data_IF_727818357337
#
_entry.id   IF_727818357337
#
_cell.length_a   1.000
_cell.length_b   1.000
_cell.length_c   1.000
_cell.angle_alpha   90.00
_cell.angle_beta   90.00
_cell.angle_gamma   90.00
#
_symmetry.space_group_name_H-M   'P 1'
#
loop_
_entity.id
_entity.type
_entity.pdbx_description
1 polymer ?
#
# COMPACT_ATOMS: atom_id res chain seq x y z
N UNK A 1 -20.43 11.62 -20.07
CA UNK A 1 -20.10 11.44 -21.33
C UNK A 1 -18.11 12.18 -21.05
N UNK A 2 -17.44 11.59 -21.71
CA UNK A 2 -17.80 9.94 -22.66
C UNK A 2 -16.32 9.77 -22.91
N UNK A 3 -15.45 9.83 -22.04
CA UNK A 3 -14.10 8.88 -22.19
C UNK A 3 -14.29 7.51 -22.99
N UNK A 4 -14.48 7.07 -23.90
CA UNK A 4 -14.81 5.67 -24.90
C UNK A 4 -12.84 5.84 -24.76
N UNK A 5 -12.29 4.71 -23.95
CA UNK A 5 -11.32 4.68 -23.36
C UNK A 5 -10.28 4.52 -24.69
N UNK A 6 -9.16 5.62 -25.27
CA UNK A 6 -8.12 5.88 -25.66
C UNK A 6 -7.37 4.39 -26.27
N UNK A 7 -7.18 3.91 -25.44
CA UNK A 7 -6.61 2.71 -25.76
C UNK A 7 -7.73 1.34 -26.32
N UNK A 8 -9.04 1.46 -26.11
CA UNK A 8 -9.72 0.58 -26.68
C UNK A 8 -10.49 0.84 -28.52
N UNK A 9 -10.33 1.72 -28.12
CA UNK A 9 -10.54 2.73 -29.70
C UNK A 9 -9.29 2.77 -30.59
N UNK A 10 -7.91 2.82 -30.19
CA UNK A 10 -6.73 2.58 -30.89
C UNK A 10 -6.67 1.07 -31.26
N UNK A 11 -7.01 0.12 -30.68
CA UNK A 11 -6.94 -1.63 -30.36
C UNK A 11 -7.86 -1.56 -31.75
N UNK A 12 -9.26 -1.14 -31.72
CA UNK A 12 -10.03 -1.37 -33.36
C UNK A 12 -9.42 -1.04 -34.39
N UNK A 13 -9.39 0.61 -34.11
CA UNK A 13 -9.06 1.05 -35.47
C UNK A 13 -7.31 0.55 -35.97
N UNK A 14 -6.58 -0.38 -35.42
CA UNK A 14 -5.50 -0.59 -35.78
C UNK A 14 -5.20 -2.27 -35.54
N UNK A 15 -5.75 -2.89 -34.91
CA UNK A 15 -5.88 -4.74 -34.97
C UNK A 15 -7.76 -5.12 -34.81
N UNK A 16 -8.56 -4.26 -35.48
CA UNK A 16 -9.81 -4.67 -35.20
C UNK A 16 -10.66 -5.12 -34.06
N UNK A 17 -11.67 -5.70 -34.08
CA UNK A 17 -12.38 -5.76 -33.05
C UNK A 17 -12.55 -7.02 -32.29
N UNK A 18 -12.01 -8.35 -33.00
CA UNK A 18 -11.53 -9.64 -32.30
C UNK A 18 -10.42 -9.34 -31.41
N UNK A 19 -9.19 -8.21 -31.26
CA UNK A 19 -8.41 -8.17 -30.91
C UNK A 19 -8.38 -7.47 -29.11
N UNK A 20 -10.08 -6.62 -29.22
CA UNK A 20 -10.53 -6.45 -28.12
C UNK A 20 -11.40 -8.24 -27.22
N UNK A 21 -11.65 -8.84 -27.99
CA UNK A 21 -12.27 -10.32 -27.83
C UNK A 21 -10.73 -11.32 -27.14
N UNK A 22 -10.04 -10.84 -28.02
CA UNK A 22 -8.58 -11.18 -27.27
C UNK A 22 -8.06 -10.74 -26.23
N UNK A 23 -8.20 -9.77 -25.71
CA UNK A 23 -7.22 -9.17 -24.86
C UNK A 23 -8.53 -9.37 -23.82
N UNK A 24 -9.62 -9.56 -23.63
CA UNK A 24 -10.50 -9.83 -23.17
C UNK A 24 -10.19 -11.60 -22.22
N UNK A 25 -10.11 -12.43 -23.39
CA UNK A 25 -9.97 -13.62 -23.37
C UNK A 25 -8.64 -14.23 -22.19
N UNK A 26 -7.55 -13.53 -22.79
CA UNK A 26 -5.98 -13.47 -22.71
C UNK A 26 -6.45 -12.93 -20.68
N UNK A 27 -6.85 -11.93 -20.42
CA UNK A 27 -6.85 -11.83 -19.30
C UNK A 27 -7.97 -12.68 -18.26
N UNK A 28 -9.07 -12.96 -18.98
CA UNK A 28 -10.54 -13.84 -18.06
C UNK A 28 -9.98 -14.97 -18.02
N UNK A 29 -9.71 -15.93 -19.13
CA UNK A 29 -9.79 -16.86 -19.55
C UNK A 29 -10.92 -17.63 -20.25
N UNK A 30 -11.48 -16.34 -21.14
CA UNK A 30 -12.82 -16.91 -21.67
C UNK A 30 -13.18 -18.38 -22.49
N UNK A 31 -14.34 -18.79 -22.24
CA UNK A 31 -14.52 -19.90 -23.43
C UNK A 31 -14.10 -20.61 -24.76
N UNK A 32 -13.70 -18.97 -25.80
CA UNK A 32 -13.08 -19.56 -26.94
C UNK A 32 -11.89 -19.80 -27.00
N UNK A 33 -11.21 -20.20 -26.36
CA UNK A 33 -10.23 -20.82 -25.69
C UNK A 33 -10.23 -22.62 -26.34
N UNK A 34 -11.17 -23.03 -25.56
CA UNK A 34 -11.77 -24.35 -25.44
C UNK A 34 -10.47 -25.40 -24.83
N UNK A 35 -9.60 -24.29 -23.99
CA UNK A 35 -8.90 -25.29 -23.08
C UNK A 35 -7.23 -25.27 -23.67
N UNK A 36 -7.07 -24.51 -25.32
CA UNK A 36 -6.34 -24.49 -26.22
C UNK A 36 -5.35 -23.21 -25.55
N UNK A 37 -3.43 -24.00 -25.73
CA UNK A 37 -2.51 -22.98 -25.27
C UNK A 37 -2.97 -21.71 -25.87
N UNK A 38 -2.68 -20.19 -25.57
CA UNK A 38 -3.22 -19.12 -25.75
C UNK A 38 -1.88 -18.50 -27.21
N UNK A 39 -0.82 -19.44 -27.14
CA UNK A 39 -0.27 -19.09 -28.78
C UNK A 39 -0.30 -19.83 -29.55
N UNK A 40 -1.42 -20.74 -29.66
CA UNK A 40 -1.95 -21.58 -30.61
C UNK A 40 -3.37 -20.56 -30.57
N UNK A 41 -3.92 -19.41 -30.33
CA UNK A 41 -5.25 -18.76 -30.55
C UNK A 41 -4.11 -17.41 -31.29
N UNK A 42 -3.12 -16.66 -30.58
CA UNK A 42 -2.63 -15.77 -30.90
C UNK A 42 -2.04 -15.95 -32.55
N UNK A 43 -1.33 -17.74 -32.69
CA UNK A 43 -0.51 -18.05 -34.38
C UNK A 43 -1.45 -17.84 -34.85
N UNK A 44 -2.53 -18.13 -35.02
CA UNK A 44 -3.91 -18.53 -36.07
C UNK A 44 -4.40 -16.92 -36.78
N UNK A 45 -3.88 -15.86 -35.84
CA UNK A 45 -5.27 -14.58 -36.55
C UNK A 45 -3.46 -13.97 -36.30
N UNK A 46 -4.36 -13.04 -37.83
CA UNK A 46 -3.31 -12.30 -38.30
C UNK A 46 -3.10 -10.89 -37.27
N UNK A 47 -3.83 -10.05 -37.16
CA UNK A 47 -4.02 -9.24 -35.90
C UNK A 47 -3.49 -9.29 -34.63
N UNK A 48 -3.88 -10.81 -34.69
CA UNK A 48 -3.59 -11.06 -32.98
C UNK A 48 -1.65 -11.24 -32.76
N UNK A 49 -1.22 -11.85 -33.66
CA UNK A 49 0.14 -11.91 -33.94
C UNK A 49 0.94 -10.62 -33.97
N UNK A 50 0.32 -10.17 -35.21
CA UNK A 50 0.74 -8.99 -35.09
C UNK A 50 0.67 -7.83 -33.70
N UNK A 51 -0.48 -7.69 -33.01
CA UNK A 51 -0.20 -6.72 -31.62
C UNK A 51 0.51 -7.50 -31.18
N UNK A 52 0.69 -8.97 -30.90
CA UNK A 52 1.65 -9.43 -29.92
C UNK A 52 2.92 -9.33 -30.39
N UNK A 53 3.45 -9.18 -31.64
CA UNK A 53 4.44 -8.46 -32.18
C UNK A 53 5.12 -7.21 -32.12
N UNK A 54 4.05 -6.38 -32.67
CA UNK A 54 4.05 -4.79 -31.95
C UNK A 54 4.60 -4.64 -30.60
N UNK A 55 3.80 -5.71 -29.69
CA UNK A 55 4.40 -5.58 -28.28
C UNK A 55 5.75 -6.11 -27.80
N UNK A 56 6.13 -6.50 -28.67
CA UNK A 56 7.77 -7.26 -28.55
C UNK A 56 8.85 -6.39 -29.54
N UNK A 57 8.53 -5.60 -30.48
CA UNK A 57 9.14 -4.58 -31.27
C UNK A 57 9.39 -3.54 -30.38
N UNK A 58 8.46 -3.25 -29.80
CA UNK A 58 8.42 -1.76 -28.30
C UNK A 58 8.98 -2.14 -27.19
N UNK A 59 9.34 -3.45 -27.11
CA UNK A 59 10.18 -3.70 -25.42
C UNK A 59 11.89 -3.25 -25.70
N UNK A 60 12.01 -2.93 -26.90
CA UNK A 60 13.02 -2.06 -27.27
C UNK A 60 13.08 -0.50 -26.17
N UNK A 61 12.57 -0.21 -25.84
CA UNK A 61 12.24 1.25 -25.31
C UNK A 61 13.00 1.11 -24.16
N UNK A 62 12.20 -0.20 -23.36
CA UNK A 62 12.33 -0.39 -21.86
C UNK A 62 13.43 -1.68 -21.42
N UNK A 63 14.66 -1.47 -21.02
CA UNK A 63 15.45 -2.78 -21.36
C UNK A 63 14.87 -3.34 -19.54
N UNK A 64 14.34 -2.64 -18.60
CA UNK A 64 14.26 -3.27 -17.37
C UNK A 64 12.37 -3.39 -16.97
N UNK A 65 12.09 -4.49 -16.67
CA UNK A 65 11.23 -5.07 -16.34
C UNK A 65 11.30 -5.19 -14.30
N UNK A 66 10.72 -4.32 -13.70
CA UNK A 66 10.24 -4.36 -12.38
C UNK A 66 9.11 -4.72 -11.88
N UNK A 67 9.30 -5.96 -11.00
CA UNK A 67 7.96 -6.94 -10.86
C UNK A 67 8.08 -7.01 -9.24
N UNK A 68 7.26 -6.32 -8.23
CA UNK A 68 6.88 -6.93 -7.30
C UNK A 68 6.04 -7.86 -7.08
N UNK A 69 6.14 -8.26 -5.94
CA UNK A 69 5.47 -10.46 -5.15
C UNK A 69 4.80 -9.39 -4.08
N UNK A 70 3.40 -9.57 -4.10
CA UNK A 70 2.86 -8.95 -2.71
C UNK A 70 1.47 -10.28 -2.34
N UNK A 71 1.56 -10.55 -1.10
CA UNK A 71 0.46 -11.03 -0.36
C UNK A 71 0.91 -11.65 0.89
N UNK A 72 -0.04 -12.90 0.98
CA UNK A 72 0.49 -12.97 2.46
C UNK A 72 1.91 -14.18 2.78
N UNK A 73 2.48 -14.81 3.95
CA UNK A 73 2.90 -15.80 4.28
C UNK A 73 2.71 -16.91 3.60
N UNK A 74 3.57 -17.93 2.90
CA UNK A 74 3.41 -19.19 2.30
C UNK A 74 2.56 -19.39 1.19
N UNK A 75 2.37 -17.59 0.37
CA UNK A 75 1.60 -17.58 -0.71
C UNK A 75 1.97 -18.37 -2.16
N UNK A 76 3.86 -18.96 -1.73
CA UNK A 76 4.49 -18.94 -2.66
C UNK A 76 5.26 -17.82 -3.36
N UNK A 77 5.40 -16.36 -3.20
CA UNK A 77 6.30 -15.37 -3.32
C UNK A 77 7.77 -15.44 -4.28
N UNK A 78 8.39 -15.79 -3.13
CA UNK A 78 9.34 -16.24 -3.25
C UNK A 78 9.41 -17.16 -4.33
N UNK A 79 9.02 -18.42 -4.32
CA UNK A 79 9.07 -19.78 -5.30
C UNK A 79 8.80 -19.22 -6.82
N UNK A 80 7.36 -18.16 -6.60
CA UNK A 80 7.00 -17.79 -8.23
C UNK A 80 8.34 -16.59 -8.62
N UNK A 81 8.78 -16.35 -7.60
CA UNK A 81 10.10 -15.61 -7.96
C UNK A 81 11.14 -16.01 -8.59
N UNK A 82 11.17 -17.54 -8.06
CA UNK A 82 12.16 -18.06 -8.45
C UNK A 82 11.84 -19.26 -10.13
N UNK A 83 10.38 -19.16 -10.75
CA UNK A 83 10.06 -19.50 -11.77
C UNK A 83 10.23 -18.27 -12.48
N UNK A 84 9.77 -17.40 -12.29
CA UNK A 84 9.99 -15.99 -13.17
C UNK A 84 11.40 -16.05 -13.89
N UNK A 85 12.33 -15.90 -12.85
CA UNK A 85 13.32 -15.86 -12.97
C UNK A 85 14.31 -17.28 -13.43
N UNK A 86 13.90 -17.95 -13.79
CA UNK A 86 14.32 -19.68 -14.04
C UNK A 86 15.22 -20.38 -13.53
N UNK A 87 15.54 -19.61 -11.95
CA UNK A 87 16.36 -19.85 -10.90
C UNK A 87 16.40 -20.01 -9.83
N UNK A 88 16.95 -20.85 -9.08
CA UNK A 88 16.58 -20.65 -7.18
C UNK A 88 17.20 -19.12 -6.91
N UNK A 89 16.77 -18.12 -6.97
CA UNK A 89 17.19 -16.65 -7.31
C UNK A 89 17.04 -15.97 -5.50
N UNK A 90 16.22 -16.99 -4.41
CA UNK A 90 15.13 -16.75 -3.62
C UNK A 90 14.94 -18.08 -2.93
N UNK A 91 15.18 -18.48 -1.34
CA UNK A 91 15.67 -19.12 -0.74
C UNK A 91 13.82 -19.41 -0.13
N UNK A 92 13.60 -20.65 -0.54
CA UNK A 92 12.14 -21.61 -0.30
C UNK A 92 11.88 -22.52 0.53
N UNK A 93 11.51 -22.34 1.62
CA UNK A 93 11.19 -23.55 2.14
C UNK A 93 9.81 -23.58 3.21
N UNK A 94 9.47 -25.00 3.64
CA UNK A 94 8.15 -25.45 4.12
C UNK A 94 8.11 -24.58 5.97
N UNK A 95 8.25 -23.58 6.14
CA UNK A 95 8.52 -23.14 7.33
C UNK A 95 7.03 -22.64 8.19
N UNK A 96 6.65 -22.96 9.46
CA UNK A 96 5.63 -22.07 10.24
C UNK A 96 5.59 -21.49 10.40
N UNK A 97 6.85 -20.45 10.15
CA UNK A 97 7.32 -18.57 10.56
C UNK A 97 7.14 -18.59 9.47
N UNK A 98 7.80 -17.57 9.18
CA UNK A 98 7.96 -16.49 7.60
C UNK A 98 9.44 -16.95 7.64
N UNK A 99 9.65 -16.79 6.28
CA UNK A 99 11.57 -17.32 6.07
C UNK A 99 12.06 -16.02 5.41
N UNK A 100 11.16 -15.02 5.32
CA UNK A 100 11.67 -13.58 4.60
C UNK A 100 11.32 -12.61 5.55
N UNK A 101 12.00 -12.05 6.16
CA UNK A 101 12.07 -11.32 7.07
C UNK A 101 12.05 -9.86 6.66
N UNK A 102 13.03 -9.57 5.82
CA UNK A 102 12.84 -8.02 4.73
C UNK A 102 13.17 -8.48 3.41
N UNK A 103 13.00 -7.44 2.59
CA UNK A 103 12.55 -7.55 0.96
C UNK A 103 13.91 -7.97 0.55
N UNK A 104 13.72 -8.70 -0.55
CA UNK A 104 14.88 -9.56 -1.10
C UNK A 104 14.61 -8.79 -2.59
N UNK A 105 15.70 -8.46 -3.55
CA UNK A 105 15.69 -7.74 -5.23
C UNK A 105 16.78 -9.10 -5.52
N UNK A 106 15.97 -9.66 -6.43
CA UNK A 106 17.29 -10.00 -7.73
C UNK A 106 16.71 -9.99 -9.09
N UNK A 107 17.97 -9.38 -10.18
CA UNK A 107 17.26 -9.45 -11.17
C UNK A 107 18.71 -10.26 -12.03
N UNK A 108 18.04 -10.52 -13.76
CA UNK A 108 18.21 -11.59 -14.43
C UNK A 108 17.83 -10.78 -15.96
N UNK A 109 18.95 -10.99 -16.87
CA UNK A 109 18.32 -10.74 -18.56
C UNK A 109 18.12 -11.86 -18.81
N UNK A 110 16.32 -12.25 -19.24
CA UNK A 110 15.78 -12.98 -19.75
C UNK A 110 15.35 -12.88 -21.26
N UNK A 111 15.69 -13.53 -22.24
CA UNK A 111 15.07 -13.19 -23.72
C UNK A 111 15.61 -12.30 -24.29
N UNK A 112 16.46 -11.40 -23.85
CA UNK A 112 16.87 -10.17 -24.25
C UNK A 112 16.48 -8.94 -23.22
N UNK A 113 15.76 -9.28 -21.98
CA UNK A 113 15.04 -7.89 -20.99
C UNK A 113 15.84 -8.50 -19.60
N UNK A 114 16.23 -7.71 -18.82
CA UNK A 114 16.44 -7.34 -17.32
C UNK A 114 15.17 -7.44 -16.98
N UNK A 115 15.26 -8.39 -15.98
CA UNK A 115 13.44 -8.60 -15.26
C UNK A 115 14.67 -9.19 -13.74
N UNK A 116 13.85 -7.71 -12.81
CA UNK A 116 14.11 -7.76 -11.93
C UNK A 116 12.94 -8.14 -10.94
N UNK A 117 12.91 -9.36 -9.85
CA UNK A 117 12.02 -9.75 -8.92
C UNK A 117 11.72 -8.79 -7.42
N UNK A 118 11.44 -8.30 -6.93
CA UNK A 118 10.98 -7.75 -5.90
C UNK A 118 10.72 -8.56 -4.64
N UNK A 119 10.78 -9.80 -4.12
CA UNK A 119 10.27 -10.37 -3.05
C UNK A 119 10.35 -9.87 -1.73
N UNK A 120 8.83 -9.44 -1.37
CA UNK A 120 8.15 -9.35 -0.44
C UNK A 120 8.53 -9.85 1.05
N UNK A 121 8.35 -9.88 2.28
CA UNK A 121 7.60 -10.44 3.51
C UNK A 121 6.14 -10.11 3.04
N UNK A 122 5.55 -11.37 4.87
CA UNK A 122 4.20 -11.30 4.63
C UNK A 122 3.58 -10.02 5.07
N UNK A 123 2.54 -9.63 4.01
CA UNK A 123 1.74 -8.34 4.37
C UNK A 123 0.77 -8.29 5.23
N UNK A 124 0.27 -9.28 6.05
CA UNK A 124 -0.10 -9.13 7.37
C UNK A 124 0.72 -9.71 8.57
N UNK A 125 1.99 -11.01 8.44
CA UNK A 125 2.49 -10.97 9.54
C UNK A 125 3.42 -10.15 10.23
N UNK A 126 4.00 -9.17 9.03
CA UNK A 126 4.96 -8.23 8.75
C UNK A 126 4.58 -7.05 10.07
N UNK A 127 2.76 -6.45 9.28
CA UNK A 127 2.52 -5.19 9.52
C UNK A 127 1.68 -5.12 10.79
N UNK A 128 1.15 -6.20 11.08
CA UNK A 128 0.23 -6.14 12.71
C UNK A 128 0.99 -6.20 13.84
N UNK A 129 2.29 -6.49 13.83
CA UNK A 129 2.99 -7.34 14.93
C UNK A 129 4.03 -6.49 15.85
N UNK A 130 4.74 -5.48 15.42
CA UNK A 130 5.54 -4.52 15.84
C UNK A 130 5.75 -3.39 15.03
N UNK A 131 6.02 -2.39 15.80
CA UNK A 131 6.62 -1.16 15.06
C UNK A 131 7.86 -1.35 14.13
N UNK A 132 9.02 -2.00 14.86
CA UNK A 132 10.18 -2.80 14.13
C UNK A 132 9.72 -3.30 12.95
N UNK A 133 8.69 -4.22 12.47
CA UNK A 133 8.56 -4.89 11.56
C UNK A 133 7.85 -3.98 10.43
N UNK A 134 6.42 -2.88 11.03
CA UNK A 134 6.13 -2.15 10.20
C UNK A 134 7.56 -0.83 9.60
N UNK A 135 8.82 -0.94 10.51
CA UNK A 135 9.58 0.23 10.10
C UNK A 135 10.55 -0.39 9.00
N UNK A 136 10.35 -1.17 9.42
CA UNK A 136 11.67 -2.36 8.08
C UNK A 136 10.80 -2.90 6.38
N UNK A 137 9.29 -2.61 7.03
CA UNK A 137 8.46 -2.46 5.71
C UNK A 137 8.51 -1.25 4.87
N UNK A 138 8.17 -0.16 5.79
CA UNK A 138 8.37 1.06 5.23
C UNK A 138 9.87 1.34 4.64
N UNK A 139 10.87 0.85 5.42
CA UNK A 139 11.80 0.86 4.75
C UNK A 139 12.24 0.19 3.46
N UNK A 140 11.54 -0.66 3.59
CA UNK A 140 11.08 -1.55 1.78
C UNK A 140 10.86 -0.53 0.76
N UNK A 141 9.60 0.28 1.34
CA UNK A 141 9.11 0.97 0.27
C UNK A 141 10.23 2.10 -0.11
N UNK A 142 10.71 2.57 1.17
CA UNK A 142 11.74 3.66 0.60
C UNK A 142 13.11 3.06 -0.39
N UNK A 143 13.79 1.60 0.00
CA UNK A 143 14.66 0.93 -0.86
C UNK A 143 13.96 0.72 -2.41
N UNK A 144 12.69 0.93 -2.68
CA UNK A 144 11.91 0.69 -3.84
C UNK A 144 12.24 1.78 -5.09
N UNK A 145 13.54 2.73 -5.29
CA UNK A 145 14.09 3.62 -5.91
C UNK A 145 15.05 2.71 -7.11
N UNK A 146 14.45 2.54 -8.58
CA UNK A 146 13.60 3.16 -8.37
C UNK A 146 12.06 2.23 -8.84
N UNK A 147 11.19 2.43 -8.87
CA UNK A 147 9.71 2.29 -8.44
C UNK A 147 8.87 0.68 -9.46
N UNK A 148 8.46 0.04 -8.71
CA UNK A 148 7.93 -0.96 -9.52
C UNK A 148 7.23 -1.02 -10.39
N UNK A 149 7.40 -1.45 -11.96
CA UNK A 149 6.15 -1.66 -13.19
C UNK A 149 5.11 -2.26 -12.65
N UNK A 150 5.07 -3.27 -11.99
CA UNK A 150 4.34 -4.24 -11.71
C UNK A 150 3.83 -4.93 -10.59
N UNK A 151 2.37 -5.07 -10.20
CA UNK A 151 2.73 -5.59 -8.72
C UNK A 151 1.75 -6.99 -9.41
N UNK A 152 2.43 -8.25 -8.72
CA UNK A 152 1.95 -9.13 -8.41
C UNK A 152 1.32 -9.74 -7.43
N UNK A 153 -0.12 -10.28 -7.15
CA UNK A 153 -0.51 -10.09 -6.11
C UNK A 153 -0.71 -11.39 -5.84
N UNK A 154 -0.44 -12.54 -5.29
CA UNK A 154 0.20 -13.81 -5.55
C UNK A 154 -0.90 -14.57 -4.05
N UNK A 155 -1.37 -15.62 -4.76
CA UNK A 155 -2.40 -16.05 -4.02
C UNK A 155 -2.27 -17.44 -4.42
N UNK A 156 -2.17 -18.50 -3.09
CA UNK A 156 -2.06 -19.57 -3.62
C UNK A 156 -3.84 -20.66 -3.11
N UNK A 157 -4.17 -21.70 -4.37
CA UNK A 157 -5.33 -21.61 -4.74
C UNK A 157 -5.46 -22.64 -3.62
N UNK A 158 -6.43 -22.69 -2.82
CA UNK A 158 -6.66 -23.20 -1.20
C UNK A 158 -7.93 -22.31 -1.04
N UNK A 159 -7.72 -22.05 0.71
CA UNK A 159 -8.65 -21.30 1.58
C UNK A 159 -8.16 -19.90 1.12
N UNK A 160 -9.38 -18.45 0.16
CA UNK A 160 -8.99 -17.67 0.67
C UNK A 160 -9.61 -17.25 2.23
N UNK A 161 -8.63 -15.83 1.77
CA UNK A 161 -8.95 -15.61 3.86
C UNK A 161 -8.53 -13.77 3.53
N UNK A 162 -8.78 -13.35 4.96
CA UNK A 162 -9.01 -11.31 5.11
C UNK A 162 -8.16 -11.35 4.33
N UNK A 163 -6.52 -11.80 4.38
CA UNK A 163 -5.92 -11.43 4.44
C UNK A 163 -5.25 -11.55 2.84
N UNK A 164 -5.63 -11.63 2.18
CA UNK A 164 -5.51 -11.76 0.43
C UNK A 164 -6.09 -9.72 -0.41
N UNK A 165 -7.42 -10.34 0.75
CA UNK A 165 -7.96 -8.80 0.82
C UNK A 165 -7.31 -7.52 0.80
N UNK A 166 -6.57 -7.65 1.98
CA UNK A 166 -5.71 -6.90 2.95
C UNK A 166 -4.64 -6.00 2.04
N UNK A 167 -4.31 -7.31 0.98
CA UNK A 167 -2.95 -6.92 0.05
C UNK A 167 -3.04 -6.16 -0.85
N UNK A 168 -4.35 -5.59 -1.43
CA UNK A 168 -4.80 -4.83 -2.39
C UNK A 168 -4.84 -3.67 -1.81
N UNK A 169 -5.63 -3.45 -0.35
CA UNK A 169 -5.78 -2.39 0.21
C UNK A 169 -3.74 -1.26 0.82
N UNK A 170 -3.25 -2.50 0.98
CA UNK A 170 -1.97 -2.10 1.01
C UNK A 170 -1.43 -1.35 0.03
N UNK A 171 -1.22 -2.23 -1.15
CA UNK A 171 -1.39 -1.36 -2.64
C UNK A 171 -1.90 -0.52 -2.72
N UNK A 172 -2.80 0.18 -2.48
CA UNK A 172 -3.74 1.15 -2.58
C UNK A 172 -3.18 2.66 -1.41
N UNK A 173 -2.90 1.79 -0.66
CA UNK A 173 -2.52 3.26 0.68
C UNK A 173 -0.85 3.29 0.67
N UNK A 174 -0.20 2.55 -0.22
CA UNK A 174 1.12 2.82 -0.05
C UNK A 174 2.02 3.21 -2.14
N UNK A 175 0.93 2.88 -3.05
CA UNK A 175 1.35 3.23 -4.25
C UNK A 175 -0.30 4.12 -5.14
N UNK A 176 -1.06 3.97 -4.21
CA UNK A 176 -2.00 4.85 -4.80
C UNK A 176 -2.97 4.06 -5.23
N UNK A 177 -4.22 4.75 -5.50
CA UNK A 177 -5.05 4.05 -6.52
C UNK A 177 -5.11 3.43 -7.70
N UNK A 178 -4.40 4.10 -8.46
CA UNK A 178 -3.55 4.12 -9.76
C UNK A 178 -3.28 2.60 -9.61
N UNK A 179 -2.13 2.27 -8.51
CA UNK A 179 -1.65 1.03 -8.48
C UNK A 179 -1.98 -0.08 -8.72
N UNK A 180 -3.55 0.05 -9.02
CA UNK A 180 -4.93 -1.32 -9.10
C UNK A 180 -4.69 -1.73 -10.59
N UNK A 181 -4.35 -0.06 -11.59
CA UNK A 181 -4.20 -0.62 -13.19
C UNK A 181 -2.95 -1.18 -13.21
N UNK A 182 -1.98 -1.63 -12.14
CA UNK A 182 -0.53 -2.50 -12.59
C UNK A 182 -0.53 -3.65 -11.84
N UNK A 183 -1.74 -3.80 -11.13
CA UNK A 183 -1.95 -5.18 -10.46
C UNK A 183 -2.67 -6.42 -11.62
N UNK A 184 -1.55 -7.53 -11.57
CA UNK A 184 -2.66 -8.43 -11.73
C UNK A 184 -2.22 -9.84 -10.62
N UNK A 185 -2.97 -10.95 -10.69
CA UNK A 185 -3.02 -11.75 -9.77
C UNK A 185 -2.53 -13.09 -9.58
N UNK A 186 -1.88 -13.27 -9.38
CA UNK A 186 -0.79 -14.87 -9.94
C UNK A 186 -1.13 -15.98 -8.74
N UNK A 187 -1.87 -16.93 -9.11
CA UNK A 187 -2.48 -18.15 -8.44
C UNK A 187 -1.48 -18.80 -8.31
N UNK A 188 -1.01 -19.15 -7.34
CA UNK A 188 -0.11 -20.82 -7.01
C UNK A 188 -0.72 -21.63 -6.32
N UNK A 189 0.02 -23.29 -7.39
CA UNK A 189 -0.31 -24.19 -6.99
C UNK A 189 -1.18 -24.74 -7.90
N UNK A 190 -1.01 -24.58 -8.90
CA UNK A 190 -1.98 -25.12 -10.50
C UNK A 190 -2.32 -26.33 -10.51
N UNK A 191 -0.77 -26.91 -9.88
CA UNK A 191 -1.39 -28.25 -9.75
C UNK A 191 -2.57 -29.21 -8.95
N UNK A 192 -3.18 -28.35 -7.96
CA UNK A 192 -4.20 -28.58 -7.59
C UNK A 192 -5.41 -28.07 -8.84
N UNK A 193 -5.25 -27.97 -9.48
CA UNK A 193 -6.91 -27.41 -9.95
C UNK A 193 -6.97 -29.06 -10.95
N UNK A 194 -6.37 -29.90 -10.55
CA UNK A 194 -6.77 -30.99 -11.61
C UNK A 194 -6.94 -31.23 -12.83
N UNK A 195 -6.68 -30.27 -13.97
CA UNK A 195 -6.97 -29.97 -14.81
C UNK A 195 -7.90 -29.22 -15.24
N UNK A 196 -9.10 -28.68 -14.24
CA UNK A 196 -9.85 -27.74 -14.21
C UNK A 196 -9.60 -26.32 -14.61
N UNK A 197 -10.37 -25.47 -14.83
CA UNK A 197 -10.65 -23.96 -15.27
C UNK A 197 -10.20 -22.95 -13.75
N UNK A 198 -9.17 -22.84 -13.76
CA UNK A 198 -9.29 -21.91 -12.17
C UNK A 198 -10.13 -20.60 -11.96
N UNK A 199 -11.50 -19.89 -13.39
CA UNK A 199 -12.67 -19.83 -13.43
C UNK A 199 -13.38 -20.09 -12.68
N UNK A 200 -13.21 -21.90 -12.26
CA UNK A 200 -14.17 -22.46 -11.64
C UNK A 200 -13.98 -22.27 -9.77
N UNK A 201 -12.25 -22.13 -9.69
CA UNK A 201 -11.78 -21.79 -8.01
C UNK A 201 -12.67 -20.62 -7.86
N UNK A 202 -12.29 -19.73 -8.76
CA UNK A 202 -12.95 -18.32 -8.60
C UNK A 202 -14.14 -17.66 -8.18
N UNK A 203 -15.27 -18.59 -9.14
CA UNK A 203 -16.72 -18.25 -9.33
C UNK A 203 -16.94 -18.98 -7.63
N UNK A 204 -16.43 -19.97 -7.04
CA UNK A 204 -16.73 -20.61 -5.54
C UNK A 204 -16.73 -19.41 -4.52
N UNK A 205 -15.92 -18.19 -4.68
CA UNK A 205 -16.32 -16.94 -3.81
C UNK A 205 -16.24 -15.75 -4.15
N UNK A 206 -17.41 -15.08 -3.82
CA UNK A 206 -17.90 -13.79 -4.39
C UNK A 206 -16.33 -12.85 -4.07
N UNK A 207 -15.73 -12.90 -2.77
CA UNK A 207 -14.90 -12.14 -1.99
C UNK A 207 -13.60 -12.07 -2.96
N UNK A 208 -13.45 -13.27 -3.35
CA UNK A 208 -12.29 -13.59 -4.24
C UNK A 208 -12.66 -13.24 -5.72
N UNK A 209 -14.07 -13.18 -6.18
CA UNK A 209 -14.32 -12.86 -7.48
C UNK A 209 -14.49 -11.37 -8.08
N UNK A 210 -14.77 -10.50 -6.68
CA UNK A 210 -14.68 -9.49 -6.27
C UNK A 210 -13.20 -8.46 -6.32
N UNK A 211 -12.15 -9.33 -5.98
CA UNK A 211 -10.69 -9.25 -6.07
C UNK A 211 -10.05 -9.25 -7.30
N UNK A 212 -10.87 -10.43 -8.10
CA UNK A 212 -10.68 -10.72 -9.48
C UNK A 212 -10.84 -9.25 -10.35
N UNK A 213 -12.39 -8.77 -10.16
CA UNK A 213 -12.69 -8.07 -10.85
C UNK A 213 -11.98 -6.55 -10.34
N UNK A 214 -11.76 -6.52 -9.02
CA UNK A 214 -10.82 -5.08 -8.56
C UNK A 214 -9.80 -4.95 -9.40
N UNK A 215 -8.80 -5.79 -9.77
CA UNK A 215 -7.55 -6.16 -10.56
C UNK A 215 -8.22 -6.67 -12.00
N UNK A 216 -9.23 -5.77 -12.55
CA UNK A 216 -9.85 -6.01 -13.67
C UNK A 216 -10.20 -7.11 -14.49
N UNK A 217 -10.15 -8.29 -13.63
CA UNK A 217 -10.47 -9.40 -13.97
C UNK A 217 -8.82 -10.36 -14.91
N UNK A 218 -7.59 -9.40 -13.80
CA UNK A 218 -6.32 -9.61 -14.94
C UNK A 218 -5.66 -11.29 -13.55
N UNK A 219 -5.39 -11.75 -14.48
CA UNK A 219 -5.04 -13.02 -13.68
C UNK A 219 -3.85 -14.17 -14.28
N UNK A 220 -2.65 -14.93 -13.73
CA UNK A 220 -2.52 -15.81 -14.19
C UNK A 220 -2.02 -17.17 -13.59
N UNK A 221 -1.68 -18.33 -13.72
CA UNK A 221 -1.80 -19.54 -12.67
C UNK A 221 -0.42 -19.99 -13.08
N UNK A 222 0.44 -19.94 -11.79
CA UNK A 222 1.86 -21.04 -11.78
C UNK A 222 1.61 -22.17 -10.71
N UNK A 223 2.61 -23.38 -11.98
CA UNK A 223 2.97 -24.22 -10.97
C UNK A 223 4.48 -24.06 -10.79
N UNK A 224 4.34 -24.02 -9.77
CA UNK A 224 6.29 -23.65 -9.23
C UNK A 224 6.80 -25.00 -8.92
N UNK A 225 6.09 -26.02 -8.86
CA UNK A 225 6.68 -27.53 -8.82
C UNK A 225 7.18 -27.24 -10.32
N UNK A 226 6.65 -27.22 -11.23
CA UNK A 226 6.81 -27.31 -12.73
C UNK A 226 7.87 -26.69 -13.03
N UNK A 227 9.14 -25.96 -12.47
CA UNK A 227 10.20 -25.48 -12.81
C UNK A 227 10.98 -25.67 -14.86
N UNK A 228 10.58 -26.85 -15.21
CA UNK A 228 10.51 -27.37 -17.17
C UNK A 228 9.75 -26.26 -17.76
N UNK A 229 8.16 -26.40 -17.49
CA UNK A 229 7.64 -25.26 -17.73
C UNK A 229 8.04 -24.03 -18.20
N UNK A 230 8.77 -23.38 -18.67
CA UNK A 230 8.95 -22.16 -19.35
C UNK A 230 8.11 -21.22 -19.96
N UNK A 231 6.83 -21.83 -20.65
CA UNK A 231 5.56 -21.61 -21.53
C UNK A 231 4.81 -20.53 -20.19
N UNK A 232 4.64 -21.00 -18.29
CA UNK A 232 3.79 -20.02 -17.79
C UNK A 232 4.89 -18.47 -17.61
N UNK A 233 5.71 -18.69 -17.66
CA UNK A 233 6.45 -17.43 -17.61
C UNK A 233 6.88 -16.43 -18.37
N UNK A 234 6.13 -16.90 -20.20
CA UNK A 234 6.46 -16.30 -21.05
C UNK A 234 4.99 -15.92 -21.22
N UNK A 235 3.33 -16.53 -21.01
CA UNK A 235 2.17 -16.07 -20.89
C UNK A 235 2.13 -14.93 -19.97
N UNK A 236 2.86 -15.43 -18.69
CA UNK A 236 2.85 -14.23 -17.51
C UNK A 236 3.47 -12.90 -17.70
N UNK A 237 4.50 -12.84 -19.00
CA UNK A 237 5.12 -11.77 -19.72
C UNK A 237 4.56 -11.17 -20.59
N UNK A 238 4.06 -12.20 -21.44
CA UNK A 238 3.04 -11.26 -22.51
C UNK A 238 1.57 -10.26 -21.91
N UNK A 239 1.04 -10.93 -21.03
CA UNK A 239 0.00 -10.77 -20.27
C UNK A 239 0.37 -9.31 -19.68
N UNK A 240 1.77 -8.98 -18.92
CA UNK A 240 2.29 -8.15 -18.18
C UNK A 240 2.25 -7.18 -19.40
N UNK A 241 2.92 -7.38 -20.60
CA UNK A 241 3.28 -6.49 -21.68
C UNK A 241 2.25 -5.63 -22.12
N UNK A 242 0.91 -6.90 -22.43
CA UNK A 242 -0.07 -6.15 -22.80
C UNK A 242 -0.81 -4.77 -21.75
N UNK A 243 -0.93 -5.65 -20.27
CA UNK A 243 -1.40 -4.89 -19.71
C UNK A 243 -0.59 -3.86 -19.71
N UNK A 244 0.59 -3.07 -19.74
CA UNK A 244 1.54 -2.17 -19.58
C UNK A 244 0.62 -1.08 -20.01
N UNK A 245 1.14 -1.26 -21.69
CA UNK A 245 0.88 -0.56 -22.86
C UNK A 245 -0.81 -0.59 -23.10
N UNK A 246 -1.88 -1.48 -22.55
CA UNK A 246 -3.38 -0.75 -22.27
C UNK A 246 -3.45 0.46 -21.57
N UNK A 247 -2.50 0.40 -19.81
CA UNK A 247 -2.67 1.25 -18.96
C UNK A 247 -1.86 2.83 -19.03
N UNK A 248 -0.78 2.47 -19.75
CA UNK A 248 0.04 4.09 -20.34
C UNK A 248 0.26 4.04 -21.57
N UNK A 249 -0.77 3.61 -22.55
CA UNK A 249 -0.86 4.58 -24.09
C UNK A 249 0.32 3.95 -24.69
N UNK A 250 0.50 3.82 -25.86
CA UNK A 250 1.73 3.87 -27.08
C UNK A 250 3.20 4.48 -26.61
N UNK A 251 2.89 5.60 -26.20
CA UNK A 251 4.26 6.60 -25.63
C UNK A 251 4.58 6.28 -24.14
N UNK A 252 5.13 4.75 -24.51
CA UNK A 252 6.27 4.54 -23.21
C UNK A 252 7.66 4.62 -23.77
N UNK A 253 7.39 5.92 -23.61
CA UNK A 253 8.77 7.01 -23.25
C UNK A 253 9.00 7.22 -21.80
N UNK A 254 10.90 6.94 -21.66
CA UNK A 254 11.16 7.09 -20.23
C UNK A 254 11.04 8.30 -19.69
N UNK A 255 10.45 9.42 -20.43
CA UNK A 255 10.09 11.03 -19.99
C UNK A 255 8.57 10.57 -19.28
N UNK A 256 8.10 9.82 -19.80
CA UNK A 256 6.48 10.00 -19.49
C UNK A 256 6.57 9.28 -18.36
N UNK A 257 7.37 7.88 -17.91
CA UNK A 257 7.15 6.98 -16.64
C UNK A 257 8.20 8.10 -15.49
N UNK A 258 9.02 8.78 -15.94
CA UNK A 258 10.05 10.05 -14.96
C UNK A 258 8.64 10.97 -14.84
N UNK A 259 7.98 11.76 -15.55
CA UNK A 259 7.23 12.19 -15.31
C UNK A 259 5.45 11.59 -14.34
N UNK A 260 5.45 11.17 -14.76
CA UNK A 260 4.00 10.23 -13.71
C UNK A 260 4.78 9.40 -12.24
N UNK A 261 5.84 9.44 -12.84
CA UNK A 261 6.54 8.83 -11.07
C UNK A 261 6.98 10.04 -10.58
N UNK A 262 7.64 11.44 -11.14
CA UNK A 262 7.69 12.38 -10.14
C UNK A 262 6.85 13.12 -10.02
N UNK A 263 5.53 13.01 -10.28
CA UNK A 263 4.02 13.62 -9.82
C UNK A 263 3.84 13.17 -9.35
N UNK A 264 3.58 11.59 -8.87
CA UNK A 264 3.42 10.89 -7.55
C UNK A 264 4.11 11.00 -6.62
N UNK A 265 5.48 11.07 -6.85
CA UNK A 265 6.47 11.20 -5.94
C UNK A 265 6.72 12.61 -5.13
N UNK A 266 5.98 13.68 -5.72
CA UNK A 266 5.88 15.30 -5.17
C UNK A 266 4.70 14.87 -4.24
N UNK A 267 3.62 14.09 -4.93
CA UNK A 267 2.05 14.13 -4.31
C UNK A 267 2.09 13.11 -2.72
N UNK A 268 3.30 12.39 -3.16
CA UNK A 268 3.38 11.33 -1.79
C UNK A 268 4.26 12.23 -0.50
N UNK A 269 4.83 12.96 -1.30
CA UNK A 269 5.87 13.59 -0.36
C UNK A 269 5.12 14.91 0.27
N UNK A 270 4.73 15.72 -0.40
CA UNK A 270 3.34 16.52 -0.06
C UNK A 270 2.65 15.73 1.12
N UNK A 271 2.16 14.86 0.67
CA UNK A 271 1.04 14.05 1.42
C UNK A 271 1.59 14.00 3.04
N UNK A 272 3.16 13.13 2.78
CA UNK A 272 3.74 12.82 4.12
C UNK A 272 3.75 13.98 4.41
N UNK A 273 4.96 15.30 4.50
CA UNK A 273 4.74 16.51 4.72
C UNK A 273 3.40 16.66 5.47
N UNK A 274 2.43 16.88 5.17
CA UNK A 274 0.93 17.59 5.56
C UNK A 274 0.37 16.26 6.97
N UNK A 275 0.46 14.83 6.90
CA UNK A 275 0.43 14.11 8.09
C UNK A 275 1.73 14.76 9.24
N UNK A 276 2.76 14.55 8.73
CA UNK A 276 3.55 14.98 10.11
C UNK A 276 3.06 16.27 10.52
N UNK A 277 2.64 17.54 9.62
CA UNK A 277 3.00 18.64 10.24
C UNK A 277 1.34 19.08 11.23
N UNK A 278 0.95 18.04 10.76
CA UNK A 278 -0.85 17.81 11.67
C UNK A 278 -0.66 17.18 12.84
N UNK A 279 0.70 15.61 12.80
CA UNK A 279 0.84 15.61 14.26
C UNK A 279 1.59 16.18 14.83
N UNK A 280 2.74 16.47 14.13
CA UNK A 280 3.65 17.83 15.19
C UNK A 280 2.10 19.20 15.78
N UNK A 281 1.86 19.72 15.25
CA UNK A 281 0.58 20.53 15.96
C UNK A 281 -0.37 19.96 16.57
N UNK A 282 -0.63 18.60 16.49
CA UNK A 282 -1.63 17.99 17.88
C UNK A 282 -0.53 17.74 19.10
N UNK A 283 0.75 17.58 18.58
CA UNK A 283 1.93 17.38 19.72
C UNK A 283 1.93 18.66 20.51
N UNK A 284 1.81 20.13 19.42
CA UNK A 284 1.98 21.11 20.29
C UNK A 284 1.02 21.59 21.08
N UNK A 285 -0.31 21.95 20.16
CA UNK A 285 -1.72 22.03 21.35
C UNK A 285 -2.06 21.02 22.30
N UNK A 286 -1.08 19.82 22.75
CA UNK A 286 -0.97 18.68 23.53
C UNK A 286 -0.56 19.56 24.89
N UNK A 287 0.89 20.03 24.65
CA UNK A 287 1.86 20.97 25.66
C UNK A 287 1.38 22.02 25.90
N UNK A 288 0.67 22.96 25.10
CA UNK A 288 0.18 24.16 25.17
C UNK A 288 -1.11 24.29 25.86
N UNK A 289 -1.61 23.22 25.97
CA UNK A 289 -3.02 22.76 26.27
C UNK A 289 -2.52 21.92 27.97
N UNK A 290 -1.68 21.58 28.06
CA UNK A 290 -1.09 21.10 29.54
C UNK A 290 -0.52 22.18 30.23
N UNK A 291 0.18 23.06 29.47
CA UNK A 291 0.94 23.82 30.26
C UNK A 291 -0.69 25.04 30.86
N UNK A 292 -1.22 25.88 29.74
CA UNK A 292 -2.44 26.44 29.86
C UNK A 292 -3.63 25.85 31.18
N UNK A 293 -3.22 24.40 31.45
CA UNK A 293 -3.99 23.32 32.75
C UNK A 293 -3.24 24.07 33.61
N UNK A 294 -2.23 23.63 33.83
CA UNK A 294 -1.33 24.47 35.08
C UNK A 294 -1.24 25.55 35.57
N UNK A 295 -1.50 26.17 34.16
CA UNK A 295 -0.75 27.86 34.92
C UNK A 295 -2.52 28.25 35.15
N UNK A 296 -3.66 27.87 34.53
CA UNK A 296 -5.03 28.10 35.43
C UNK A 296 -5.08 27.55 36.96
N UNK A 297 -4.04 26.23 36.89
CA UNK A 297 -4.11 25.57 38.23
C UNK A 297 -3.69 26.57 39.20
N UNK A 298 -2.82 27.16 39.04
CA UNK A 298 -1.69 28.00 39.71
C UNK A 298 -2.35 29.31 40.19
N UNK A 299 -3.34 29.89 38.75
CA UNK A 299 -4.45 31.16 39.02
C UNK A 299 -5.40 30.77 39.66
N UNK A 300 -5.40 29.76 40.03
CA UNK A 300 -6.66 29.85 41.31
C UNK A 300 -6.65 29.19 42.32
N UNK A 301 -5.04 28.88 42.73
CA UNK A 301 -4.62 28.78 43.96
C UNK A 301 -4.11 30.24 44.60
N UNK A 302 -3.55 31.00 43.77
CA UNK A 302 -3.05 32.33 44.00
C UNK A 302 -4.01 33.38 44.25
N UNK A 303 -5.43 32.63 43.77
CA UNK A 303 -6.36 33.63 43.87
C UNK A 303 -7.31 33.68 45.31
N UNK A 304 -7.16 31.89 45.67
CA UNK A 304 -7.48 31.53 46.68
C UNK A 304 -6.62 32.20 48.63
N UNK A 305 -5.18 32.21 48.27
CA UNK A 305 -4.06 32.69 49.03
C UNK A 305 -4.18 33.86 49.20
N UNK A 306 -4.86 34.56 47.98
CA UNK A 306 -5.16 36.40 47.98
C UNK A 306 -6.25 36.35 49.48
N UNK A 307 -7.46 35.80 48.72
CA UNK A 307 -8.71 36.04 49.57
C UNK A 307 -8.56 35.40 51.30
N UNK A 308 -8.08 34.41 51.44
CA UNK A 308 -7.19 33.84 52.81
C UNK A 308 -6.32 35.73 53.65
N UNK A 309 -5.57 36.04 52.68
CA UNK A 309 -4.91 37.07 52.97
C UNK A 309 -5.61 38.29 53.23
N UNK A 310 -6.75 38.50 52.90
CA UNK A 310 -7.39 39.56 53.15
C UNK A 310 -8.75 39.46 54.11
N UNK A 311 -8.72 38.28 54.06
CA UNK A 311 -9.64 37.85 55.53
C UNK A 311 -8.76 37.84 57.00
N UNK A 312 -7.58 37.17 56.39
CA UNK A 312 -6.58 37.17 57.92
C UNK A 312 -6.50 38.47 58.13
N UNK A 313 -5.56 39.63 57.28
CA UNK A 313 -5.66 41.50 57.24
C UNK A 313 -6.57 41.74 57.82
N UNK A 314 -7.90 41.73 57.81
CA UNK A 314 -9.70 42.56 58.03
C UNK A 314 -9.64 42.13 59.48
N UNK A 315 -9.45 40.50 60.07
CA UNK A 315 -9.25 40.24 61.32
C UNK A 315 -8.06 40.77 62.07
N UNK A 316 -7.37 40.85 61.72
CA UNK A 316 -6.31 41.69 62.56
C UNK A 316 -6.27 43.22 62.61
N UNK A 317 -7.08 43.94 61.62
CA UNK A 317 -7.34 44.92 61.73
C UNK A 317 -8.47 45.28 62.63
N UNK A 318 -9.47 44.15 62.67
CA UNK A 318 -10.49 44.77 63.64
C UNK A 318 -10.22 44.16 65.06
N UNK A 319 -9.30 43.35 65.37
CA UNK A 319 -8.67 43.29 66.91
C UNK A 319 -7.69 44.34 67.28
N UNK A 320 -6.89 45.16 65.98
CA UNK A 320 -6.51 46.57 66.65
C UNK A 320 -7.07 47.33 66.88
N UNK A 321 -8.75 47.42 66.40
CA UNK A 321 -9.46 48.70 66.44
C UNK A 321 -9.95 48.56 67.71
N UNK A 322 -10.43 47.17 68.22
CA UNK A 322 -11.03 46.96 69.43
C UNK A 322 -10.12 46.67 70.67
N UNK A 323 -8.84 46.59 70.52
CA UNK A 323 -7.58 47.15 71.13
C UNK A 323 -7.44 48.92 71.86
N UNK A 324 -7.28 49.12 70.65
CA UNK A 324 -7.19 50.71 71.04
C UNK A 324 -8.05 51.46 71.20
N UNK A 325 -9.40 51.35 70.96
CA UNK A 325 -10.73 51.06 71.76
C UNK A 325 -10.91 51.17 73.07
N UNK A 326 -10.30 50.01 73.64
CA UNK A 326 -10.55 49.47 75.16
C UNK A 326 -9.53 50.38 75.86
N UNK A 327 -8.19 50.83 75.00
CA UNK A 327 -7.45 51.38 75.61
C UNK A 327 -7.38 53.16 76.03
N UNK A 328 -8.46 53.33 75.04
CA UNK A 328 -8.99 54.86 74.94
C UNK A 328 -10.07 54.86 76.30
N UNK A 329 -10.79 54.10 76.26
CA UNK A 329 -12.11 53.41 77.49
C UNK A 329 -11.16 53.86 78.17
N UNK A 330 -10.02 52.81 79.11
CA UNK A 330 -9.14 53.07 80.36
C UNK A 330 -8.69 54.37 80.20
N UNK A 331 -7.95 54.55 79.40
CA UNK A 331 -8.06 56.72 79.68
C UNK A 331 -8.87 57.40 79.99
N UNK A 332 -9.90 57.46 79.37
CA UNK A 332 -11.10 58.15 79.35
C UNK A 332 -11.58 57.78 81.06
N UNK A 333 -11.66 56.83 82.05
CA UNK A 333 -11.67 55.96 83.16
C UNK A 333 -10.64 56.97 84.03
N UNK A 334 -9.64 56.72 83.54
CA UNK A 334 -8.45 57.03 84.82
C UNK A 334 -8.64 58.37 84.91
N UNK A 335 -9.28 59.67 83.78
CA UNK A 335 -9.18 60.69 83.36
C UNK A 335 -10.35 61.16 84.20
N UNK A 336 -11.33 60.71 84.12
CA UNK A 336 -12.36 60.67 84.95
C UNK A 336 -12.44 60.46 86.19
N UNK A 337 -11.40 60.04 86.69
CA UNK A 337 -11.29 59.00 88.05
C UNK A 337 -10.20 60.08 88.69
N UNK A 338 -9.99 60.96 88.25
CA UNK A 338 -8.65 61.93 88.67
C UNK A 338 -9.68 63.59 88.82
N UNK A 339 -11.16 63.63 88.93
CA UNK A 339 -11.75 64.36 89.63
C UNK A 339 -12.73 64.71 89.81
#
# INVERSE_FOLDING_TARGET
MGEENNAVKWIQENFGEEALDFIMILFTGGDLLEGKPVEKFISNSYDLQKLVDTCKEQEVTHPELRLMLVGKTGAGKSASGNTILREEAFRVEASPASVTANCKVKNKILDGKNITIIDTPGVMDTWLISDQMAYNAHNCISMFSPKPHVFLLVIRLGRFTLEESNAVKWIQENFGEEALNFTMILFTGGDLLEGKPVEKFISNSYDLQKLVDTCKGRYHVFNNFDQSNHTQVTELLVKINVMLHLNMGYFYTQERIDYKSKEIEIRQEEEFKRKTMEELQMEERRKMNEMAMKLTGELHENKNLKAELEEAYQDVSFWFRVSTGFFFLILMIVFWAKK
#
